data_IF_101997634381
#
_entry.id   IF_101997634381
#
_cell.length_a   1.000
_cell.length_b   1.000
_cell.length_c   1.000
_cell.angle_alpha   90.00
_cell.angle_beta   90.00
_cell.angle_gamma   90.00
#
_symmetry.space_group_name_H-M   'P 1'
#
loop_
_entity.id
_entity.type
_entity.pdbx_description
1 polymer ?
#
# COMPACT_ATOMS: atom_id res chain seq x y z
N UNK A 1 0.63 15.49 -24.35
CA UNK A 1 1.40 15.16 -22.65
C UNK A 1 0.21 15.55 -22.24
N UNK A 2 0.09 14.80 -21.08
CA UNK A 2 -0.70 15.66 -20.02
C UNK A 2 -0.18 16.53 -18.88
N UNK A 3 -0.64 17.75 -18.71
CA UNK A 3 0.20 18.33 -17.80
C UNK A 3 -0.60 18.24 -16.71
N UNK A 4 0.00 17.91 -15.51
CA UNK A 4 -0.48 17.60 -14.03
C UNK A 4 -0.91 19.09 -13.36
N UNK A 5 0.08 19.69 -13.76
CA UNK A 5 -0.67 21.32 -13.37
C UNK A 5 -1.91 22.01 -13.78
N UNK A 6 -2.37 21.86 -14.61
CA UNK A 6 -3.21 22.05 -15.05
C UNK A 6 -4.40 21.62 -15.88
N UNK A 7 -5.08 20.50 -14.42
CA UNK A 7 -5.91 19.77 -14.45
C UNK A 7 -7.45 20.67 -14.33
N UNK A 8 -8.46 20.69 -15.25
CA UNK A 8 -9.36 21.16 -14.95
C UNK A 8 -10.69 21.21 -13.99
N UNK A 9 -10.96 21.43 -13.32
CA UNK A 9 -11.85 21.63 -11.71
C UNK A 9 -13.11 21.31 -12.31
N UNK A 10 -13.70 20.05 -11.85
CA UNK A 10 -15.12 19.23 -12.06
C UNK A 10 -15.97 20.05 -11.70
N UNK A 11 -17.48 20.58 -11.68
CA UNK A 11 -18.43 20.88 -11.38
C UNK A 11 -19.02 20.84 -9.96
N UNK A 12 -19.34 21.13 -9.00
CA UNK A 12 -19.67 20.63 -7.91
C UNK A 12 -21.17 19.52 -7.96
N UNK A 13 -20.30 17.99 -7.04
CA UNK A 13 -21.59 17.35 -7.04
C UNK A 13 -22.31 17.33 -6.21
N UNK A 14 -23.34 17.16 -6.07
CA UNK A 14 -25.05 16.99 -5.36
C UNK A 14 -25.09 16.20 -3.90
N UNK A 15 -23.27 15.46 -4.15
CA UNK A 15 -22.95 14.24 -2.83
C UNK A 15 -22.99 14.95 -1.28
N UNK A 16 -23.63 14.24 -0.29
CA UNK A 16 -23.65 14.83 1.01
C UNK A 16 -22.88 14.07 1.92
N UNK A 17 -22.07 13.87 2.51
CA UNK A 17 -21.05 13.19 3.84
C UNK A 17 -21.62 13.35 5.15
N UNK A 18 -21.59 11.80 5.59
CA UNK A 18 -22.31 12.18 7.36
C UNK A 18 -21.35 10.58 7.36
N UNK A 19 -21.04 11.26 8.94
CA UNK A 19 -20.28 10.45 9.66
C UNK A 19 -21.38 9.52 10.23
N UNK A 20 -20.84 8.39 10.18
CA UNK A 20 -21.77 7.26 11.28
C UNK A 20 -20.41 5.90 11.88
N UNK A 21 -20.81 6.32 12.97
CA UNK A 21 -19.69 5.16 13.88
C UNK A 21 -18.30 5.78 13.23
N UNK A 22 -17.49 6.86 13.47
CA UNK A 22 -16.12 7.26 12.61
C UNK A 22 -15.81 6.89 11.37
N UNK A 23 -16.69 6.32 10.20
CA UNK A 23 -16.91 6.16 9.06
C UNK A 23 -17.98 6.75 8.47
N UNK A 24 -16.81 7.45 7.23
CA UNK A 24 -17.42 8.72 6.42
C UNK A 24 -18.38 7.79 5.61
N UNK A 25 -20.08 8.48 5.16
CA UNK A 25 -20.52 7.42 4.26
C UNK A 25 -21.11 8.46 3.01
N UNK A 26 -21.22 8.54 2.01
CA UNK A 26 -21.66 9.25 0.98
C UNK A 26 -22.84 8.86 0.49
N UNK A 27 -24.16 10.24 0.22
CA UNK A 27 -25.40 10.17 -0.28
C UNK A 27 -25.61 11.60 -1.55
N UNK A 28 -26.29 10.27 -2.26
CA UNK A 28 -26.96 11.33 -3.20
C UNK A 28 -28.19 11.84 -3.31
N UNK A 29 -27.63 13.20 -3.77
CA UNK A 29 -29.52 14.10 -4.09
C UNK A 29 -30.43 13.54 -2.69
N UNK A 30 -29.91 13.55 -1.65
CA UNK A 30 -30.95 13.37 -0.53
C UNK A 30 -31.98 14.45 -0.28
N UNK A 31 -32.41 15.44 -1.48
CA UNK A 31 -33.34 16.26 -1.21
C UNK A 31 -34.31 15.41 -2.57
N UNK A 32 -34.34 15.04 -3.55
CA UNK A 32 -34.84 14.50 -4.69
C UNK A 32 -34.73 12.85 -4.22
N UNK A 33 -34.24 11.97 -3.77
CA UNK A 33 -34.14 10.77 -3.96
C UNK A 33 -34.97 9.98 -2.89
N UNK A 34 -36.06 10.37 -2.29
CA UNK A 34 -37.06 9.90 -1.31
C UNK A 34 -37.09 7.84 -0.50
N UNK A 35 -36.40 7.39 -1.80
CA UNK A 35 -36.60 6.01 -1.59
C UNK A 35 -35.09 5.44 -0.85
N UNK A 36 -33.79 6.08 -1.18
CA UNK A 36 -32.48 5.75 -0.92
C UNK A 36 -32.05 6.98 0.46
N UNK A 37 -33.16 7.60 1.30
CA UNK A 37 -32.67 8.27 2.04
C UNK A 37 -31.86 8.55 3.23
N UNK A 38 -31.56 6.78 3.58
CA UNK A 38 -30.92 6.27 4.57
C UNK A 38 -29.88 4.96 4.17
N UNK A 39 -29.63 4.82 2.78
CA UNK A 39 -28.87 3.86 2.16
C UNK A 39 -27.61 4.52 1.11
N UNK A 40 -26.13 4.47 1.70
CA UNK A 40 -25.21 5.07 1.18
C UNK A 40 -24.97 4.48 -0.25
N UNK A 41 -24.68 5.48 -1.31
CA UNK A 41 -23.76 5.63 -2.23
C UNK A 41 -22.71 4.53 -1.95
N UNK A 42 -22.97 3.08 -1.83
CA UNK A 42 -21.88 2.21 -2.08
C UNK A 42 -22.16 1.39 -3.49
N UNK A 43 -21.00 0.82 -3.88
CA UNK A 43 -21.15 0.10 -5.20
C UNK A 43 -21.45 -1.36 -4.91
N UNK A 44 -21.57 -1.87 -3.66
CA UNK A 44 -22.33 -3.02 -2.70
C UNK A 44 -22.85 -2.88 -1.68
N UNK A 45 -23.93 -3.32 -1.37
CA UNK A 45 -24.49 -3.42 -0.17
C UNK A 45 -23.24 -3.94 1.23
N UNK A 46 -23.07 -2.59 2.03
CA UNK A 46 -22.18 -2.64 3.23
C UNK A 46 -20.66 -2.75 2.76
N UNK A 47 -19.66 -2.14 1.24
CA UNK A 47 -18.70 -2.85 1.88
C UNK A 47 -17.48 -2.10 2.88
N UNK A 48 -18.19 -1.15 3.47
CA UNK A 48 -17.04 -1.22 4.53
C UNK A 48 -17.50 -2.07 5.84
N UNK A 49 -16.47 -3.07 6.18
CA UNK A 49 -16.85 -3.49 7.81
C UNK A 49 -17.07 -2.69 8.53
N UNK A 50 -17.72 -2.83 9.74
CA UNK A 50 -17.83 -2.24 11.04
C UNK A 50 -16.53 -2.59 11.29
N UNK A 51 -16.53 -1.86 13.04
CA UNK A 51 -15.37 -1.97 14.10
C UNK A 51 -15.67 -2.89 15.09
N UNK A 52 -16.38 -3.95 14.79
CA UNK A 52 -16.69 -5.11 15.50
C UNK A 52 -16.26 -5.83 14.62
N UNK A 53 -16.76 -5.81 13.05
CA UNK A 53 -16.06 -7.22 12.17
C UNK A 53 -15.16 -7.30 11.81
N UNK A 54 -14.03 -5.62 11.84
CA UNK A 54 -12.42 -5.64 11.82
C UNK A 54 -11.91 -6.46 12.81
N UNK A 55 -12.47 -5.89 14.05
CA UNK A 55 -11.87 -6.73 15.32
C UNK A 55 -12.13 -8.06 15.71
N UNK A 56 -13.00 -8.52 14.84
CA UNK A 56 -13.72 -10.28 15.22
C UNK A 56 -12.26 -10.76 13.93
N UNK A 57 -12.10 -10.09 12.87
CA UNK A 57 -11.13 -10.63 11.59
C UNK A 57 -9.64 -10.57 12.05
N UNK A 58 -9.29 -9.44 13.06
CA UNK A 58 -8.06 -9.11 13.37
C UNK A 58 -7.79 -10.29 14.77
N UNK A 59 -8.87 -10.47 15.62
CA UNK A 59 -8.38 -11.64 16.44
C UNK A 59 -8.55 -13.00 15.82
N UNK A 60 -9.52 -13.44 14.72
CA UNK A 60 -8.95 -14.27 13.75
C UNK A 60 -7.48 -14.48 12.93
N UNK A 61 -7.29 -13.64 12.89
CA UNK A 61 -5.67 -13.51 12.13
C UNK A 61 -4.96 -13.93 13.16
N UNK A 62 -4.91 -13.48 14.41
CA UNK A 62 -4.12 -13.18 15.99
C UNK A 62 -3.87 -14.61 16.34
N UNK A 63 -5.48 -15.40 16.53
CA UNK A 63 -5.26 -16.92 16.78
C UNK A 63 -4.14 -17.99 15.62
N UNK A 64 -4.97 -17.51 14.30
CA UNK A 64 -4.00 -18.43 13.48
C UNK A 64 -2.45 -18.41 13.39
N UNK A 65 -1.91 -16.67 13.79
CA UNK A 65 -1.14 -16.78 14.08
C UNK A 65 -0.17 -17.40 15.31
N UNK A 66 -0.71 -17.17 16.08
CA UNK A 66 -1.02 -17.89 17.65
C UNK A 66 -0.64 -19.77 17.36
N UNK A 67 -0.90 -19.98 16.46
CA UNK A 67 -1.26 -21.53 16.39
C UNK A 67 0.34 -21.96 15.92
N UNK A 68 0.29 -23.15 17.02
CA UNK A 68 1.97 -23.44 17.30
C UNK A 68 2.08 -24.53 15.56
N UNK A 69 1.35 -25.23 15.35
CA UNK A 69 1.26 -25.99 14.35
C UNK A 69 1.55 -24.91 12.99
N UNK A 70 0.90 -24.34 12.72
CA UNK A 70 0.83 -23.14 11.82
C UNK A 70 2.31 -22.37 11.92
N UNK A 71 2.99 -21.78 12.88
CA UNK A 71 4.10 -21.24 13.32
C UNK A 71 5.32 -22.45 12.67
N UNK A 72 5.40 -23.58 13.30
CA UNK A 72 6.18 -24.52 12.97
C UNK A 72 6.05 -24.93 11.41
N UNK A 73 5.07 -24.53 10.44
CA UNK A 73 5.08 -25.57 9.24
C UNK A 73 5.20 -24.08 8.51
N UNK A 74 4.90 -22.94 8.82
CA UNK A 74 5.73 -21.55 7.99
C UNK A 74 7.06 -21.16 7.67
N UNK A 75 7.16 -21.35 9.42
CA UNK A 75 8.61 -21.37 10.07
C UNK A 75 9.78 -22.93 8.68
N UNK A 76 9.48 -23.86 8.96
CA UNK A 76 10.21 -24.81 7.89
C UNK A 76 9.77 -24.57 6.23
N UNK A 77 8.72 -23.84 6.22
CA UNK A 77 8.74 -23.50 4.46
C UNK A 77 9.73 -21.81 4.17
N UNK A 78 9.69 -21.00 5.16
CA UNK A 78 10.13 -20.12 5.05
C UNK A 78 11.76 -20.78 4.91
N UNK A 79 12.06 -21.44 5.34
CA UNK A 79 13.70 -21.68 5.72
C UNK A 79 13.66 -22.71 4.37
N UNK A 80 12.92 -23.27 3.26
CA UNK A 80 13.27 -24.02 2.57
C UNK A 80 13.47 -23.17 1.48
N UNK A 81 12.49 -22.13 1.45
CA UNK A 81 12.60 -20.68 0.10
C UNK A 81 13.68 -20.21 0.34
N UNK A 82 14.57 -20.30 1.65
CA UNK A 82 15.85 -19.62 1.29
C UNK A 82 16.78 -20.67 1.14
N UNK A 83 16.54 -21.34 1.51
CA UNK A 83 17.72 -22.66 0.75
C UNK A 83 17.90 -22.84 -0.30
N UNK A 84 16.23 -23.13 -0.48
CA UNK A 84 16.07 -22.81 -2.00
C UNK A 84 17.17 -21.80 -3.39
N UNK A 85 16.87 -20.61 -2.45
CA UNK A 85 16.97 -19.82 -3.27
C UNK A 85 18.79 -19.13 -3.26
N UNK A 86 19.56 -19.86 -1.52
CA UNK A 86 20.46 -19.84 -1.82
C UNK A 86 21.15 -21.13 -2.58
N UNK A 87 20.71 -22.35 -3.15
CA UNK A 87 20.87 -22.92 -3.89
C UNK A 87 21.15 -22.26 -5.67
N UNK A 88 19.71 -21.65 -5.92
CA UNK A 88 19.82 -20.79 -7.26
C UNK A 88 21.40 -19.87 -7.13
N UNK A 89 21.45 -18.71 -6.59
CA UNK A 89 22.75 -18.04 -6.00
C UNK A 89 23.94 -18.70 -6.53
N UNK A 90 23.84 -19.98 -5.79
CA UNK A 90 25.44 -20.69 -5.65
C UNK A 90 25.05 -21.28 -7.30
N UNK A 91 24.48 -21.67 -8.34
CA UNK A 91 24.56 -22.13 -9.02
C UNK A 91 24.31 -21.64 -10.33
N UNK A 92 23.91 -19.84 -10.55
CA UNK A 92 23.12 -19.18 -11.13
C UNK A 92 24.06 -18.33 -11.29
N UNK A 93 24.69 -17.45 -9.89
CA UNK A 93 25.21 -15.87 -9.83
C UNK A 93 26.91 -16.30 -10.87
N UNK A 94 27.53 -16.78 -11.80
CA UNK A 94 28.34 -16.75 -12.78
C UNK A 94 27.43 -15.97 -13.89
N UNK A 95 26.19 -16.71 -14.39
CA UNK A 95 25.83 -16.34 -15.64
C UNK A 95 25.27 -15.34 -15.52
N UNK A 96 24.14 -14.85 -14.10
CA UNK A 96 23.65 -13.44 -13.69
C UNK A 96 24.76 -12.06 -13.50
N UNK A 97 25.61 -12.36 -13.80
CA UNK A 97 26.80 -11.36 -13.39
C UNK A 97 27.00 -11.62 -15.08
N UNK A 98 27.12 -12.07 -15.94
CA UNK A 98 27.41 -12.34 -17.01
C UNK A 98 26.82 -11.24 -17.87
N UNK A 99 25.29 -11.66 -17.70
CA UNK A 99 24.22 -10.95 -18.49
C UNK A 99 23.96 -9.30 -17.89
N UNK A 100 24.33 -9.30 -16.75
CA UNK A 100 24.30 -7.84 -15.94
C UNK A 100 25.63 -6.99 -17.18
N UNK A 101 26.67 -7.75 -17.25
CA UNK A 101 27.69 -6.95 -17.81
C UNK A 101 27.32 -6.73 -19.22
N UNK A 102 26.69 -7.66 -20.46
CA UNK A 102 25.91 -7.56 -21.20
C UNK A 102 24.83 -6.43 -21.37
N UNK A 103 24.14 -5.88 -20.40
CA UNK A 103 23.20 -5.08 -20.35
C UNK A 103 24.28 -3.40 -20.33
N UNK A 104 24.28 -2.67 -21.15
CA UNK A 104 24.73 -1.87 -21.34
C UNK A 104 23.87 -0.51 -20.27
N UNK A 105 24.94 0.56 -19.83
CA UNK A 105 23.71 1.49 -19.21
C UNK A 105 22.71 1.06 -18.16
N UNK A 106 22.72 -0.34 -17.66
CA UNK A 106 21.75 -0.21 -16.96
C UNK A 106 22.56 -0.99 -15.06
N UNK A 107 23.12 -0.24 -14.87
CA UNK A 107 24.33 -0.22 -13.73
C UNK A 107 23.64 -0.03 -12.28
N UNK A 108 23.78 -0.13 -11.25
CA UNK A 108 23.63 0.90 -10.16
C UNK A 108 23.43 1.56 -10.20
N UNK A 109 24.00 3.04 -11.10
CA UNK A 109 23.88 4.15 -11.00
C UNK A 109 22.44 4.85 -11.80
N UNK A 110 22.62 3.77 -13.15
CA UNK A 110 21.28 4.55 -14.05
C UNK A 110 19.89 3.73 -13.91
N UNK A 111 19.73 2.50 -12.83
CA UNK A 111 18.57 1.95 -12.56
C UNK A 111 17.99 2.81 -11.68
N UNK A 112 16.63 3.05 -11.54
CA UNK A 112 15.88 3.92 -11.29
C UNK A 112 15.67 3.28 -9.87
N UNK A 113 15.69 4.09 -8.92
CA UNK A 113 15.46 3.59 -7.46
C UNK A 113 14.83 4.28 -6.79
N UNK A 114 13.51 4.02 -5.79
CA UNK A 114 12.56 4.86 -5.29
C UNK A 114 12.56 4.75 -3.97
N UNK A 115 13.05 5.90 -2.85
CA UNK A 115 12.68 5.54 -1.38
C UNK A 115 11.04 5.16 -1.20
N UNK A 116 10.70 4.04 -0.78
CA UNK A 116 9.42 4.05 -0.71
C UNK A 116 8.88 4.07 0.94
N UNK A 117 10.28 4.68 1.94
CA UNK A 117 9.59 5.41 3.59
C UNK A 117 10.02 6.25 3.57
N UNK A 118 9.74 7.26 3.52
CA UNK A 118 10.78 8.53 3.50
C UNK A 118 9.29 9.96 4.39
N UNK A 119 10.03 10.27 4.98
CA UNK A 119 9.29 11.41 6.00
C UNK A 119 9.36 12.53 5.65
N UNK A 120 8.26 13.18 5.06
CA UNK A 120 8.70 14.83 4.40
C UNK A 120 9.80 15.66 4.80
N UNK A 121 9.52 15.87 6.16
CA UNK A 121 10.21 16.51 7.19
C UNK A 121 11.49 16.13 7.54
N UNK A 122 11.99 14.77 7.45
CA UNK A 122 13.61 14.23 7.96
C UNK A 122 14.03 14.07 6.20
N UNK A 123 13.83 14.37 5.01
CA UNK A 123 14.03 14.64 3.97
C UNK A 123 15.63 14.96 3.79
N UNK A 124 15.84 15.99 4.74
CA UNK A 124 16.92 16.75 4.14
C UNK A 124 18.32 16.56 4.95
N UNK A 125 19.42 16.24 4.50
CA UNK A 125 20.44 16.40 5.38
C UNK A 125 21.21 17.34 5.85
N UNK A 126 21.47 16.78 7.39
CA UNK A 126 22.06 18.07 8.21
C UNK A 126 22.74 19.08 7.87
N UNK A 127 23.87 19.02 7.01
CA UNK A 127 24.54 19.88 6.53
C UNK A 127 23.84 20.86 5.52
N UNK A 128 22.80 20.34 4.89
CA UNK A 128 22.00 21.29 3.94
C UNK A 128 21.06 22.28 4.90
N UNK A 129 20.19 21.48 5.81
CA UNK A 129 19.63 22.11 6.69
C UNK A 129 19.91 23.55 7.58
N UNK A 130 21.38 22.51 8.04
CA UNK A 130 22.18 24.01 8.83
C UNK A 130 22.74 25.00 8.08
N UNK A 131 23.28 24.99 6.54
CA UNK A 131 23.05 26.00 5.96
C UNK A 131 21.95 26.83 5.57
N UNK A 132 20.93 26.20 5.42
CA UNK A 132 19.33 26.87 5.65
C UNK A 132 19.31 27.47 6.53
N UNK A 133 19.38 27.04 7.37
CA UNK A 133 19.08 28.04 9.13
C UNK A 133 19.99 29.29 9.72
N UNK A 134 20.92 29.00 8.97
CA UNK A 134 22.62 29.65 9.04
C UNK A 134 22.14 30.96 8.58
#
# INVERSE_FOLDING_TARGET
MYDPFNIPLKPPCNAVYKMHHGVYQVFWDPANDVATKDAPLLWKANPLPDVHQFLRGLKDVMTAVQNPACKSFCYKRLKYLEEKFNLHLMFNSPAEVTETKCNFHRDFYNVRKVDTHIHHSACMQQKHLLRFIR
#
